data_IF_463590476624
#
_entry.id   IF_463590476624
#
_cell.length_a   1.000
_cell.length_b   1.000
_cell.length_c   1.000
_cell.angle_alpha   90.00
_cell.angle_beta   90.00
_cell.angle_gamma   90.00
#
_symmetry.space_group_name_H-M   'P 1'
#
loop_
_entity.id
_entity.type
_entity.pdbx_description
1 polymer ?
#
# COMPACT_ATOMS: atom_id res chain seq x y z
N UNK A 1 -31.69 -21.79 -11.54
CA UNK A 1 -30.26 -21.57 -11.54
C UNK A 1 -29.99 -20.05 -10.81
N UNK A 2 -30.90 -19.14 -11.83
CA UNK A 2 -31.36 -17.71 -11.52
C UNK A 2 -31.04 -17.37 -9.93
N UNK A 3 -31.43 -18.18 -9.05
CA UNK A 3 -31.43 -17.29 -7.51
C UNK A 3 -29.86 -17.72 -7.07
N UNK A 4 -28.82 -18.69 -7.51
CA UNK A 4 -27.85 -18.91 -7.47
C UNK A 4 -26.82 -17.38 -7.16
N UNK A 5 -26.79 -16.98 -9.04
CA UNK A 5 -26.45 -16.03 -9.10
C UNK A 5 -26.72 -14.66 -8.48
N UNK A 6 -27.77 -13.99 -7.97
CA UNK A 6 -28.49 -13.40 -7.23
C UNK A 6 -27.98 -13.06 -5.70
N UNK A 7 -28.02 -14.78 -4.94
CA UNK A 7 -26.80 -14.48 -3.71
C UNK A 7 -25.60 -14.35 -3.83
N UNK A 8 -24.69 -14.92 -4.70
CA UNK A 8 -23.76 -13.92 -5.05
C UNK A 8 -23.31 -12.64 -4.99
N UNK A 9 -24.50 -11.90 -6.32
CA UNK A 9 -24.34 -10.64 -6.33
C UNK A 9 -24.34 -10.11 -5.05
N UNK A 10 -25.33 -10.06 -4.04
CA UNK A 10 -25.79 -9.34 -2.91
C UNK A 10 -24.54 -10.02 -2.30
N UNK A 11 -23.90 -11.31 -2.24
CA UNK A 11 -23.07 -11.66 -1.20
C UNK A 11 -22.11 -10.67 -1.18
N UNK A 12 -21.37 -10.18 -2.56
CA UNK A 12 -20.37 -9.74 -3.06
C UNK A 12 -20.66 -8.29 -2.74
N UNK A 13 -21.57 -7.40 -3.29
CA UNK A 13 -21.58 -6.04 -2.36
C UNK A 13 -21.57 -6.20 -0.90
N UNK A 14 -22.05 -7.07 -0.08
CA UNK A 14 -22.29 -6.95 1.54
C UNK A 14 -20.70 -6.98 1.67
N UNK A 15 -19.80 -8.37 0.83
CA UNK A 15 -18.59 -8.46 1.16
C UNK A 15 -17.38 -6.72 1.05
N UNK A 16 -17.73 -6.32 0.10
CA UNK A 16 -16.98 -5.30 -0.27
C UNK A 16 -17.91 -4.08 0.63
N UNK A 17 -18.82 -3.71 0.92
CA UNK A 17 -18.96 -2.90 1.99
C UNK A 17 -18.28 -3.03 3.67
N UNK A 18 -18.50 -4.42 3.23
CA UNK A 18 -17.77 -4.73 4.87
C UNK A 18 -16.61 -4.68 5.11
N UNK A 19 -15.82 -4.93 3.81
CA UNK A 19 -14.27 -4.45 3.60
C UNK A 19 -13.97 -3.24 3.84
N UNK A 20 -14.69 -2.48 3.02
CA UNK A 20 -13.96 -1.24 2.68
C UNK A 20 -14.40 -0.14 3.93
N UNK A 21 -15.60 -0.45 4.62
CA UNK A 21 -15.85 0.43 6.15
C UNK A 21 -15.26 -0.38 7.35
N UNK A 22 -15.96 -1.99 7.99
CA UNK A 22 -15.17 -2.41 9.12
C UNK A 22 -13.74 -2.65 8.66
N UNK A 23 -13.63 -3.52 7.94
CA UNK A 23 -12.01 -4.35 7.89
C UNK A 23 -10.90 -2.58 7.72
N UNK A 24 -11.16 -2.05 7.07
CA UNK A 24 -10.43 -1.20 6.49
C UNK A 24 -9.90 -0.11 7.51
N UNK A 25 -11.43 0.22 7.95
CA UNK A 25 -11.64 1.49 9.16
C UNK A 25 -11.21 1.31 10.70
N UNK A 26 -11.35 0.05 10.86
CA UNK A 26 -11.00 -0.88 12.42
C UNK A 26 -10.43 -1.83 12.59
N UNK A 27 -10.31 -2.77 11.62
CA UNK A 27 -9.88 -4.07 11.90
C UNK A 27 -8.18 -3.84 11.15
N UNK A 28 -8.12 -3.29 10.14
CA UNK A 28 -6.80 -2.91 9.67
C UNK A 28 -5.91 -2.19 10.90
N UNK A 29 -6.78 -1.12 10.98
CA UNK A 29 -5.68 -0.11 12.09
C UNK A 29 -5.25 -0.62 13.82
N UNK A 30 -6.76 -1.13 13.96
CA UNK A 30 -6.32 -2.29 15.05
C UNK A 30 -5.43 -3.59 15.33
N UNK A 31 -5.38 -3.63 14.45
CA UNK A 31 -4.37 -5.18 13.76
C UNK A 31 -2.67 -4.48 13.70
N UNK A 32 -2.84 -3.41 12.81
CA UNK A 32 -1.56 -2.76 12.62
C UNK A 32 -0.95 -2.01 14.35
N UNK A 33 -1.95 -1.88 15.17
CA UNK A 33 -1.36 -0.91 16.03
C UNK A 33 -1.27 -2.38 17.27
N UNK A 34 -2.08 -3.34 16.94
CA UNK A 34 -1.99 -4.80 18.20
C UNK A 34 -0.57 -5.00 18.01
N UNK A 35 -0.39 -5.57 16.16
CA UNK A 35 0.94 -5.81 16.02
C UNK A 35 2.35 -5.19 15.87
N UNK A 36 2.01 -3.94 15.76
CA UNK A 36 2.96 -3.15 16.07
C UNK A 36 4.46 -3.50 15.07
N UNK A 37 5.33 -3.54 16.04
CA UNK A 37 6.71 -4.17 14.96
C UNK A 37 7.15 -5.24 14.77
N UNK A 38 6.32 -6.27 14.96
CA UNK A 38 6.19 -7.62 14.50
C UNK A 38 5.59 -7.31 13.12
N UNK A 39 4.36 -6.46 12.63
CA UNK A 39 3.77 -6.20 11.62
C UNK A 39 4.88 -5.63 10.05
N UNK A 40 5.84 -4.99 11.07
CA UNK A 40 6.56 -4.44 9.67
C UNK A 40 8.24 -5.11 10.16
N UNK A 41 7.98 -6.49 10.38
CA UNK A 41 9.21 -6.95 10.36
C UNK A 41 9.36 -7.89 9.62
N UNK A 42 10.40 -7.57 8.07
CA UNK A 42 10.83 -8.16 7.05
C UNK A 42 11.82 -9.52 7.71
N UNK A 43 11.07 -10.76 8.05
CA UNK A 43 11.99 -11.75 8.39
C UNK A 43 13.44 -11.71 7.29
N UNK A 44 14.62 -11.83 7.86
CA UNK A 44 15.67 -11.54 7.58
C UNK A 44 16.23 -12.78 6.62
N UNK A 45 15.65 -13.95 5.52
CA UNK A 45 15.82 -14.27 4.50
C UNK A 45 14.94 -13.20 3.09
N UNK A 46 13.65 -12.78 3.24
CA UNK A 46 12.83 -12.21 2.76
C UNK A 46 13.90 -10.85 2.46
N UNK A 47 14.91 -10.31 2.94
CA UNK A 47 15.92 -9.48 2.68
C UNK A 47 16.32 -9.76 1.40
N UNK A 48 16.86 -10.56 0.96
CA UNK A 48 17.57 -11.86 -0.01
C UNK A 48 16.55 -11.89 -1.08
N UNK A 49 15.65 -12.12 -0.56
CA UNK A 49 14.57 -12.14 -1.37
C UNK A 49 14.48 -10.89 -2.18
N UNK A 50 14.33 -9.94 -1.88
CA UNK A 50 13.70 -8.51 -2.01
C UNK A 50 14.96 -7.78 -2.97
N UNK A 51 16.09 -8.50 -2.30
CA UNK A 51 17.92 -7.57 -3.12
C UNK A 51 17.76 -8.87 -4.68
N UNK A 52 16.75 -9.74 -4.93
CA UNK A 52 17.61 -10.43 -5.63
C UNK A 52 15.99 -10.07 -7.11
N UNK A 53 14.92 -9.93 -6.38
CA UNK A 53 13.86 -9.74 -7.36
C UNK A 53 13.20 -8.32 -7.18
N UNK A 54 13.87 -7.47 -6.60
CA UNK A 54 13.71 -6.10 -6.21
C UNK A 54 13.36 -5.28 -7.59
N UNK A 55 11.62 -5.05 -7.11
CA UNK A 55 10.76 -4.40 -8.41
C UNK A 55 11.83 -2.78 -8.29
N UNK A 56 12.41 -2.43 -9.61
CA UNK A 56 12.85 -1.28 -9.56
C UNK A 56 11.77 -0.20 -10.26
N UNK A 57 10.70 0.24 -9.25
CA UNK A 57 10.16 1.65 -9.81
C UNK A 57 10.68 2.39 -10.98
N UNK A 58 10.59 2.32 -12.20
CA UNK A 58 11.08 3.22 -12.82
C UNK A 58 10.84 5.06 -12.87
N UNK A 59 11.79 5.27 -13.53
CA UNK A 59 12.20 6.78 -13.04
C UNK A 59 12.41 7.41 -11.93
N UNK A 60 13.51 7.72 -11.70
CA UNK A 60 13.09 8.87 -10.29
C UNK A 60 12.89 10.30 -11.28
N UNK A 61 11.84 10.20 -10.46
CA UNK A 61 11.41 11.74 -11.15
C UNK A 61 12.39 13.02 -11.39
N UNK A 62 12.86 12.92 -12.16
CA UNK A 62 14.30 14.02 -12.49
C UNK A 62 13.11 15.15 -11.91
N UNK A 63 13.91 16.04 -10.82
CA UNK A 63 13.52 17.46 -10.00
C UNK A 63 14.36 17.86 -11.60
N UNK A 64 14.20 17.91 -12.56
CA UNK A 64 14.11 19.10 -13.49
C UNK A 64 13.59 20.01 -13.08
N UNK A 65 14.16 21.24 -12.88
CA UNK A 65 13.74 22.37 -12.83
C UNK A 65 14.24 22.89 -10.93
N UNK A 66 14.20 22.59 -10.05
CA UNK A 66 14.55 22.89 -8.98
C UNK A 66 16.38 23.84 -9.57
N UNK A 67 16.74 24.77 -10.20
CA UNK A 67 17.52 25.05 -10.09
C UNK A 67 18.58 25.38 -8.46
N UNK A 68 19.51 25.27 -8.20
CA UNK A 68 19.59 25.30 -6.86
C UNK A 68 19.73 27.32 -7.01
N UNK A 69 18.77 27.79 -6.12
CA UNK A 69 18.90 28.75 -5.57
C UNK A 69 20.25 29.95 -5.09
N UNK A 70 21.28 29.70 -5.83
CA UNK A 70 22.28 30.05 -5.75
C UNK A 70 22.79 31.19 -6.48
N UNK A 71 21.92 31.20 -8.39
CA UNK A 71 22.45 32.27 -9.16
C UNK A 71 21.92 33.35 -8.70
N UNK A 72 21.14 33.85 -7.74
CA UNK A 72 20.43 34.97 -7.66
C UNK A 72 20.61 36.19 -6.30
N UNK A 73 22.32 35.51 -5.90
CA UNK A 73 23.19 36.53 -5.28
C UNK A 73 24.43 37.00 -5.98
N UNK A 74 24.28 37.59 -7.24
CA UNK A 74 25.04 38.52 -7.57
C UNK A 74 25.56 39.92 -6.51
N UNK A 75 26.38 39.07 -5.52
CA UNK A 75 27.76 40.39 -5.51
C UNK A 75 28.30 39.46 -5.15
#
# INVERSE_FOLDING_TARGET
>A
GITFIKLIGVAMVIAIIVDATIVRALLVPATMRLLGRANWWVPGPMRGIYQRFGIHEGEPVQLAGVAPARELTGV
#
